data_IF_159778606317
#
_entry.id   IF_159778606317
#
_cell.length_a   1.000
_cell.length_b   1.000
_cell.length_c   1.000
_cell.angle_alpha   90.00
_cell.angle_beta   90.00
_cell.angle_gamma   90.00
#
_symmetry.space_group_name_H-M   'P 1'
#
loop_
_entity.id
_entity.type
_entity.pdbx_description
1 polymer ?
#
# COMPACT_ATOMS: atom_id res chain seq x y z
N UNK A 1 34.45 -5.54 23.57
CA UNK A 1 34.51 -4.74 22.45
C UNK A 1 33.46 -4.01 21.72
N UNK A 2 33.05 -2.93 21.52
CA UNK A 2 31.43 -2.17 20.97
C UNK A 2 31.55 -2.14 20.24
N UNK A 3 31.19 -2.53 18.84
CA UNK A 3 30.82 -2.70 17.72
C UNK A 3 29.95 -1.55 17.38
N UNK A 4 29.95 -0.82 17.21
CA UNK A 4 28.88 0.45 17.03
C UNK A 4 28.12 0.32 15.80
N UNK A 5 27.37 -0.21 15.86
CA UNK A 5 26.13 -0.25 14.54
C UNK A 5 25.33 0.97 14.14
N UNK A 6 25.58 2.31 13.72
CA UNK A 6 24.79 3.07 13.45
C UNK A 6 24.91 4.22 12.98
N UNK A 7 24.60 4.06 11.30
CA UNK A 7 24.37 4.65 10.49
C UNK A 7 23.03 4.18 9.27
N UNK A 8 22.00 5.06 9.18
CA UNK A 8 20.74 4.79 7.99
C UNK A 8 19.29 4.74 8.41
N UNK A 9 18.42 5.06 9.02
CA UNK A 9 16.82 4.49 8.81
C UNK A 9 16.90 3.72 7.47
N UNK A 10 16.95 1.96 8.05
CA UNK A 10 16.53 1.41 6.74
C UNK A 10 15.42 1.40 5.78
N UNK A 11 15.12 1.21 4.80
CA UNK A 11 14.08 1.33 3.70
C UNK A 11 12.74 -0.15 4.26
N UNK A 12 11.53 0.64 4.91
CA UNK A 12 10.56 -0.18 5.79
C UNK A 12 9.56 -0.09 4.31
N UNK A 13 9.27 -1.46 3.86
CA UNK A 13 7.73 -1.34 3.07
C UNK A 13 6.78 -1.92 4.15
N UNK A 14 5.63 -0.90 3.76
CA UNK A 14 4.25 -1.15 4.59
C UNK A 14 3.45 -1.44 3.73
N UNK A 15 2.97 -1.44 2.20
CA UNK A 15 1.55 -1.75 1.26
C UNK A 15 1.88 -1.61 -0.09
N UNK A 16 1.56 -2.30 -0.79
CA UNK A 16 0.88 -3.42 -0.31
C UNK A 16 1.42 -5.01 -0.24
N UNK A 17 0.64 -5.44 0.28
CA UNK A 17 0.99 -7.67 0.55
C UNK A 17 1.96 -7.84 1.20
N UNK A 18 2.37 -7.27 2.29
CA UNK A 18 3.08 -7.27 3.49
C UNK A 18 2.27 -7.98 4.90
N UNK A 19 1.16 -7.14 4.68
CA UNK A 19 0.49 -7.29 6.14
C UNK A 19 -0.29 -8.58 6.04
N UNK A 20 -1.28 -8.43 5.43
CA UNK A 20 -2.06 -9.64 5.01
C UNK A 20 -1.97 -10.78 4.66
N UNK A 21 -2.92 -12.04 5.12
CA UNK A 21 -2.09 -13.83 4.46
C UNK A 21 -1.88 -13.63 3.20
N UNK A 22 -1.23 -13.79 2.76
CA UNK A 22 -0.73 -14.25 1.37
C UNK A 22 -0.75 -13.21 0.44
N UNK A 23 -0.43 -12.34 1.14
CA UNK A 23 -0.28 -10.53 0.43
C UNK A 23 -1.30 -10.23 -0.50
N UNK A 24 -2.53 -10.96 -0.23
CA UNK A 24 -3.62 -10.74 -1.02
C UNK A 24 -4.65 -9.11 -0.90
N UNK A 25 -5.01 -8.70 -2.10
CA UNK A 25 -5.52 -7.20 -1.66
C UNK A 25 -6.80 -7.19 -2.48
N UNK A 26 -7.47 -6.16 -2.44
CA UNK A 26 -8.91 -5.91 -3.06
C UNK A 26 -8.63 -4.92 -4.52
N UNK A 27 -7.80 -4.06 -3.73
CA UNK A 27 -7.76 -2.72 -4.81
C UNK A 27 -6.82 -3.16 -5.91
N UNK A 28 -7.51 -3.22 -6.87
CA UNK A 28 -6.90 -3.01 -8.54
C UNK A 28 -5.85 -1.84 -9.00
N UNK A 29 -6.19 -0.92 -8.16
CA UNK A 29 -4.90 0.23 -8.01
C UNK A 29 -4.47 0.92 -6.54
N UNK A 30 -3.22 -0.29 -6.39
CA UNK A 30 -3.35 -0.18 -5.00
C UNK A 30 -2.54 1.36 -4.61
N UNK A 31 -1.92 1.82 -3.33
CA UNK A 31 -1.35 2.76 -3.10
C UNK A 31 0.33 1.70 -1.98
N UNK A 32 1.24 2.24 -2.68
CA UNK A 32 2.16 2.09 -2.00
C UNK A 32 2.87 3.15 -1.10
N UNK A 33 3.16 2.66 0.10
CA UNK A 33 3.37 3.11 1.37
C UNK A 33 4.64 2.11 1.44
N UNK A 34 5.85 3.37 2.04
CA UNK A 34 7.25 3.01 2.60
C UNK A 34 7.49 4.31 3.16
N UNK A 35 8.87 3.43 3.95
CA UNK A 35 9.43 5.22 5.20
C UNK A 35 11.23 4.59 4.74
N UNK A 36 11.56 5.55 4.73
CA UNK A 36 13.21 5.88 4.27
C UNK A 36 13.53 5.83 2.50
N UNK A 37 14.30 5.67 2.43
CA UNK A 37 15.28 6.28 1.00
C UNK A 37 14.76 5.39 -0.31
N UNK A 38 14.54 5.64 -1.11
CA UNK A 38 14.01 4.95 -2.44
C UNK A 38 13.73 5.58 -3.27
N UNK A 39 14.45 4.65 -4.65
CA UNK A 39 14.80 5.54 -5.84
C UNK A 39 13.84 5.04 -7.20
N UNK A 40 13.06 3.33 -7.03
CA UNK A 40 12.54 3.71 -8.15
C UNK A 40 11.45 2.10 -7.75
N UNK A 41 10.12 2.17 -7.71
CA UNK A 41 9.40 1.61 -7.91
C UNK A 41 8.92 0.68 -9.36
N UNK A 42 8.73 -0.43 -9.55
CA UNK A 42 8.33 -0.99 -10.21
C UNK A 42 6.83 -1.68 -10.39
N UNK A 43 5.96 -2.24 -11.22
CA UNK A 43 5.19 -3.09 -10.67
C UNK A 43 4.78 -3.93 -12.23
N UNK A 44 5.23 -5.40 -11.88
CA UNK A 44 4.95 -6.03 -12.49
C UNK A 44 4.24 -7.95 -12.44
N UNK A 45 3.49 -8.37 -13.39
CA UNK A 45 3.02 -9.77 -13.27
C UNK A 45 3.93 -10.78 -12.83
N UNK A 46 3.55 -11.41 -11.75
CA UNK A 46 4.54 -12.49 -11.53
C UNK A 46 4.78 -13.32 -12.64
N UNK A 47 4.02 -13.85 -13.95
CA UNK A 47 4.24 -14.80 -15.07
C UNK A 47 4.62 -14.18 -16.60
N UNK A 48 4.70 -12.83 -15.90
CA UNK A 48 5.64 -12.06 -17.29
C UNK A 48 6.74 -11.23 -16.64
N UNK A 49 7.75 -11.08 -17.46
CA UNK A 49 8.61 -10.41 -17.66
C UNK A 49 8.49 -8.96 -17.97
N UNK A 50 7.59 -8.76 -18.24
CA UNK A 50 6.79 -7.27 -19.12
C UNK A 50 6.65 -6.45 -17.56
N UNK A 51 7.25 -5.16 -17.35
CA UNK A 51 7.02 -4.02 -16.38
C UNK A 51 5.74 -3.06 -16.85
N UNK A 52 4.60 -3.55 -16.09
CA UNK A 52 3.20 -2.39 -16.44
C UNK A 52 3.23 -1.42 -15.78
N UNK A 53 4.12 -0.61 -14.92
CA UNK A 53 4.61 0.68 -14.64
C UNK A 53 5.48 0.67 -13.57
N UNK A 54 6.00 1.66 -14.16
CA UNK A 54 7.61 2.56 -13.02
C UNK A 54 7.28 3.65 -12.73
N UNK A 55 8.01 4.36 -11.92
CA UNK A 55 8.12 5.07 -10.95
C UNK A 55 9.18 5.19 -10.49
N UNK A 56 9.52 6.49 -10.88
CA UNK A 56 10.96 7.79 -10.54
C UNK A 56 10.82 8.37 -9.35
N UNK A 57 11.35 8.16 -8.37
CA UNK A 57 11.32 9.30 -7.41
C UNK A 57 12.32 10.19 -7.63
N UNK A 58 11.61 11.49 -7.20
CA UNK A 58 12.40 12.83 -7.11
C UNK A 58 12.33 12.99 -6.03
N UNK A 59 11.36 13.33 -5.01
CA UNK A 59 11.27 13.87 -3.81
C UNK A 59 11.42 13.07 -2.89
N UNK A 60 10.99 13.13 -1.20
CA UNK A 60 10.93 12.32 -0.06
C UNK A 60 9.59 11.82 0.00
N UNK A 61 9.12 11.40 -1.10
CA UNK A 61 7.87 10.52 -1.29
C UNK A 61 7.75 9.24 -0.29
N UNK A 62 6.77 9.28 0.82
CA UNK A 62 6.67 8.00 1.10
C UNK A 62 5.67 7.04 0.68
N UNK A 63 4.87 8.00 -0.16
CA UNK A 63 3.60 7.29 -0.65
C UNK A 63 3.06 7.89 -2.27
N UNK A 64 2.94 6.74 -2.99
CA UNK A 64 2.43 6.79 -4.75
C UNK A 64 1.02 5.83 -5.33
N UNK A 65 0.54 6.60 -5.71
CA UNK A 65 -0.55 6.06 -6.24
C UNK A 65 -0.47 5.24 -7.33
N UNK A 66 -0.61 4.08 -7.60
CA UNK A 66 -0.57 3.13 -9.13
C UNK A 66 -1.34 4.12 -9.93
N UNK A 67 -0.51 4.47 -11.15
CA UNK A 67 -1.19 4.77 -12.47
C UNK A 67 -1.26 4.52 -13.33
N UNK A 68 -0.62 3.09 -13.37
CA UNK A 68 -0.92 2.48 -14.55
C UNK A 68 -1.81 1.45 -14.87
N UNK A 69 -1.99 0.61 -15.74
CA UNK A 69 -3.57 -0.23 -15.87
C UNK A 69 -4.21 -0.74 -14.80
N UNK A 70 -5.25 -0.69 -14.76
CA UNK A 70 -5.38 -1.54 -13.97
C UNK A 70 -5.04 -2.92 -13.83
N UNK A 71 -4.95 -3.24 -12.45
CA UNK A 71 -4.33 -4.92 -12.38
C UNK A 71 -5.58 -5.91 -12.71
N UNK A 72 -5.54 -7.08 -12.63
CA UNK A 72 -6.71 -7.81 -12.95
C UNK A 72 -6.87 -8.93 -11.50
N UNK A 73 -8.39 -8.74 -11.09
CA UNK A 73 -8.69 -9.80 -9.67
C UNK A 73 -7.85 -11.28 -9.99
N UNK A 74 -7.36 -12.01 -9.54
CA UNK A 74 -6.81 -13.73 -9.61
C UNK A 74 -5.18 -13.63 -9.71
N UNK A 75 -4.79 -12.22 -10.63
CA UNK A 75 -3.30 -12.22 -10.97
C UNK A 75 -2.28 -11.74 -9.51
N UNK A 76 -1.39 -12.31 -9.86
CA UNK A 76 -0.35 -12.04 -8.81
C UNK A 76 0.75 -10.99 -9.63
N UNK A 77 1.30 -10.18 -8.61
CA UNK A 77 1.74 -9.28 -8.94
C UNK A 77 3.48 -8.77 -8.53
N UNK A 78 4.75 -8.64 -8.52
CA UNK A 78 5.97 -8.64 -8.09
C UNK A 78 5.78 -6.79 -7.84
N UNK A 79 5.93 -6.42 -6.30
CA UNK A 79 6.28 -5.08 -6.48
C UNK A 79 7.61 -4.63 -6.36
N UNK A 80 8.56 -4.73 -7.02
CA UNK A 80 10.11 -4.12 -6.71
C UNK A 80 10.57 -2.89 -6.79
N UNK A 81 11.25 -2.67 -5.52
CA UNK A 81 12.09 -1.42 -5.31
C UNK A 81 13.33 -1.71 -5.62
N UNK A 82 14.13 -0.26 -5.56
CA UNK A 82 15.48 -0.11 -6.17
C UNK A 82 15.89 1.30 -5.02
N UNK A 83 17.33 1.09 -4.50
CA UNK A 83 17.11 1.86 -3.77
C UNK A 83 18.94 2.81 -4.05
N UNK A 84 19.01 3.96 -3.46
CA UNK A 84 20.39 4.96 -4.28
C UNK A 84 21.39 3.69 -4.28
N UNK A 85 21.60 2.66 -3.11
CA UNK A 85 22.46 2.03 -2.29
C UNK A 85 23.33 1.08 -3.46
N UNK A 86 22.29 0.57 -4.02
CA UNK A 86 22.94 -0.71 -5.10
C UNK A 86 23.44 -0.08 -6.83
N UNK A 87 24.37 -0.42 -6.21
CA UNK A 87 25.44 -0.11 -7.74
C UNK A 87 24.70 -0.45 -9.03
N UNK A 88 23.44 -1.32 -9.10
CA UNK A 88 23.43 -1.57 -9.95
C UNK A 88 21.92 -1.63 -10.21
N UNK A 89 21.30 -1.01 -11.04
CA UNK A 89 20.19 -0.18 -11.98
C UNK A 89 19.17 -1.37 -12.36
N UNK A 90 19.76 -2.36 -12.23
CA UNK A 90 19.34 -3.89 -13.06
C UNK A 90 18.54 -4.14 -12.44
N UNK A 91 18.88 -4.90 -10.71
CA UNK A 91 18.56 -5.68 -10.14
C UNK A 91 17.71 -4.55 -9.07
N UNK A 92 16.42 -5.41 -8.27
CA UNK A 92 15.77 -4.70 -7.35
C UNK A 92 16.16 -5.06 -5.80
N UNK A 93 16.55 -4.05 -4.98
CA UNK A 93 16.94 -4.25 -3.55
C UNK A 93 15.83 -5.00 -2.88
N UNK A 94 14.64 -4.84 -3.26
CA UNK A 94 14.05 -6.04 -2.43
C UNK A 94 12.69 -6.02 -3.15
N UNK A 95 11.85 -7.59 -3.46
CA UNK A 95 10.66 -7.50 -4.09
C UNK A 95 9.19 -8.15 -3.21
N UNK A 96 8.50 -7.84 -3.09
CA UNK A 96 7.19 -8.04 -2.68
C UNK A 96 6.19 -8.50 -3.44
N UNK A 97 5.39 -9.66 -3.34
CA UNK A 97 4.62 -10.47 -3.94
C UNK A 97 2.90 -9.65 -3.28
N UNK A 98 2.48 -9.35 -3.81
CA UNK A 98 1.30 -9.37 -3.65
C UNK A 98 -0.24 -10.07 -4.97
N UNK A 99 -1.21 -10.10 -4.41
CA UNK A 99 -1.98 -10.68 -5.29
C UNK A 99 -2.96 -10.18 -5.40
N UNK A 100 -4.15 -9.66 -6.58
CA UNK A 100 -5.56 -9.29 -6.40
C UNK A 100 -6.28 -10.06 -5.97
N UNK A 101 -7.14 -10.08 -4.85
CA UNK A 101 -8.18 -11.33 -4.77
C UNK A 101 -8.90 -12.06 -5.98
N UNK A 102 -9.65 -13.15 -6.19
CA UNK A 102 -10.15 -13.64 -7.05
C UNK A 102 -11.72 -12.84 -7.52
N UNK A 103 -12.06 -12.76 -8.99
CA UNK A 103 -12.80 -12.38 -9.12
C UNK A 103 -14.26 -12.32 -8.24
N UNK A 104 -14.59 -13.52 -7.75
CA UNK A 104 -16.13 -13.59 -7.40
C UNK A 104 -15.53 -13.11 -5.92
N UNK A 105 -14.66 -12.97 -5.12
CA UNK A 105 -14.26 -11.75 -3.96
C UNK A 105 -14.18 -10.97 -4.24
N UNK A 106 -13.43 -10.35 -5.47
CA UNK A 106 -13.39 -8.99 -5.57
C UNK A 106 -15.18 -8.19 -5.54
N UNK A 107 -15.95 -9.04 -6.61
CA UNK A 107 -16.88 -8.49 -6.77
C UNK A 107 -18.37 -8.15 -5.87
N UNK A 108 -17.75 -9.39 -4.83
CA UNK A 108 -18.71 -9.01 -3.61
C UNK A 108 -18.73 -7.87 -3.17
N UNK A 109 -16.79 -7.41 -2.71
CA UNK A 109 -16.65 -6.93 -1.32
C UNK A 109 -16.84 -5.53 -2.36
N UNK A 110 -17.07 -5.27 -3.70
CA UNK A 110 -17.02 -4.34 -4.32
C UNK A 110 -18.41 -4.23 -4.45
N UNK A 111 -19.67 -4.81 -4.46
CA UNK A 111 -20.82 -4.70 -4.38
C UNK A 111 -21.39 -3.86 -2.64
N UNK A 112 -21.02 -4.66 -2.03
CA UNK A 112 -20.44 -4.27 -0.14
C UNK A 112 -19.92 -2.82 -0.10
N UNK A 113 -19.10 -2.59 -0.65
CA UNK A 113 -18.12 -1.47 -0.80
C UNK A 113 -19.06 -0.36 -1.39
N UNK A 114 -19.74 -0.14 -2.45
CA UNK A 114 -21.22 0.19 -2.90
C UNK A 114 -21.85 0.97 -2.22
N UNK A 115 -22.74 -0.38 -1.41
CA UNK A 115 -23.81 -0.41 -0.69
C UNK A 115 -23.56 0.72 0.19
N UNK A 116 -21.97 0.14 1.36
CA UNK A 116 -22.07 1.38 2.39
C UNK A 116 -22.09 2.65 1.93
N UNK A 117 -21.11 2.86 0.40
CA UNK A 117 -21.26 3.96 -0.05
C UNK A 117 -22.43 4.87 -0.15
N UNK A 118 -23.57 4.35 -0.68
CA UNK A 118 -25.06 4.54 -0.69
C UNK A 118 -25.45 4.62 0.32
N UNK A 119 -25.44 4.25 1.34
CA UNK A 119 -26.49 4.06 2.56
C UNK A 119 -25.50 5.14 3.29
N UNK A 120 -24.29 5.56 3.34
CA UNK A 120 -23.59 7.13 4.02
C UNK A 120 -23.76 8.15 3.58
N UNK A 121 -23.62 8.24 2.05
CA UNK A 121 -23.69 9.47 1.80
C UNK A 121 -25.30 9.81 1.50
N UNK A 122 -26.00 8.78 1.92
CA UNK A 122 -27.98 9.29 1.84
C UNK A 122 -27.99 9.57 3.55
N UNK A 123 -27.01 9.61 3.99
CA UNK A 123 -27.27 10.05 5.89
C UNK A 123 -25.95 11.47 6.01
N UNK A 124 -25.93 11.73 4.60
CA UNK A 124 -25.09 13.13 4.82
C UNK A 124 -23.75 13.00 5.28
N UNK A 125 -23.02 12.04 5.29
CA UNK A 125 -21.95 11.37 5.84
C UNK A 125 -20.77 12.12 5.35
N UNK A 126 -19.82 12.75 6.26
CA UNK A 126 -18.34 13.52 5.16
C UNK A 126 -17.18 12.44 4.75
N UNK A 127 -16.89 13.00 3.34
CA UNK A 127 -15.85 12.43 3.17
C UNK A 127 -14.80 11.40 3.60
N UNK A 128 -14.49 12.47 4.95
CA UNK A 128 -13.73 11.22 5.76
C UNK A 128 -14.02 10.25 6.62
N UNK A 129 -15.68 10.77 7.16
CA UNK A 129 -16.50 9.59 7.99
C UNK A 129 -16.35 8.13 6.80
N UNK A 130 -16.99 8.38 5.42
CA UNK A 130 -16.82 7.72 4.37
C UNK A 130 -15.51 6.73 4.73
N UNK A 131 -14.38 7.55 4.66
CA UNK A 131 -13.23 6.97 4.24
C UNK A 131 -13.01 6.10 5.71
N UNK A 132 -12.90 6.67 6.83
CA UNK A 132 -13.02 6.04 8.16
C UNK A 132 -14.08 4.87 7.94
N UNK A 133 -15.46 4.65 7.38
CA UNK A 133 -16.09 3.33 7.52
C UNK A 133 -15.79 2.30 6.78
N UNK A 134 -14.46 2.82 5.37
CA UNK A 134 -13.86 1.69 4.54
C UNK A 134 -12.88 0.91 5.48
N UNK A 135 -12.26 1.91 6.14
CA UNK A 135 -11.05 1.56 7.30
C UNK A 135 -11.67 0.07 7.99
N UNK A 136 -12.79 0.66 8.23
CA UNK A 136 -13.41 -0.45 9.54
C UNK A 136 -13.57 -1.42 8.67
N UNK A 137 -14.27 -1.59 7.35
CA UNK A 137 -14.74 -2.53 6.32
C UNK A 137 -13.68 -3.26 5.73
N UNK A 138 -12.59 -2.52 5.92
CA UNK A 138 -11.36 -3.43 5.02
C UNK A 138 -10.79 -4.10 6.30
N UNK A 139 -10.64 -3.78 8.09
CA UNK A 139 -9.59 -4.07 8.76
C UNK A 139 -10.35 -5.39 9.64
N UNK A 140 -11.44 -5.05 9.38
CA UNK A 140 -12.59 -6.32 10.37
C UNK A 140 -12.73 -7.60 8.93
N UNK A 141 -12.14 -7.95 7.86
CA UNK A 141 -11.57 -8.63 6.60
C UNK A 141 -9.69 -9.09 6.49
N UNK A 142 -9.31 -8.09 7.63
CA UNK A 142 -7.77 -8.37 7.51
C UNK A 142 -7.72 -7.78 6.22
N UNK A 143 -7.93 -6.88 5.37
CA UNK A 143 -7.58 -6.39 4.37
C UNK A 143 -7.04 -5.38 4.23
N UNK A 144 -6.14 -4.93 5.25
CA UNK A 144 -4.50 -3.99 5.80
C UNK A 144 -4.48 -2.85 4.78
N UNK A 145 -3.91 -3.07 3.50
CA UNK A 145 -3.25 -2.37 2.51
C UNK A 145 -4.36 -1.76 1.94
N UNK A 146 -5.65 -2.57 1.63
CA UNK A 146 -6.78 -1.97 1.48
C UNK A 146 -7.29 -0.75 2.40
N UNK A 147 -7.66 -0.85 3.44
CA UNK A 147 -7.72 0.09 4.67
C UNK A 147 -7.06 1.17 5.04
N UNK A 148 -5.62 0.86 4.83
CA UNK A 148 -4.23 1.86 5.02
C UNK A 148 -4.48 2.51 3.42
N UNK A 149 -4.80 2.33 2.13
CA UNK A 149 -5.06 3.04 0.92
C UNK A 149 -6.55 3.69 0.82
N UNK A 150 -7.79 3.69 1.82
CA UNK A 150 -8.78 4.76 1.97
C UNK A 150 -8.36 5.35 3.15
N UNK A 151 -7.44 5.20 3.90
CA UNK A 151 -6.87 5.80 5.31
C UNK A 151 -6.24 7.12 4.19
N UNK A 152 -5.02 6.60 3.12
CA UNK A 152 -4.26 7.73 2.90
C UNK A 152 -4.72 8.75 1.72
N UNK A 153 -5.71 7.90 1.12
CA UNK A 153 -6.16 8.90 -0.19
C UNK A 153 -7.29 10.14 0.66
N UNK A 154 -7.28 10.36 1.71
CA UNK A 154 -8.33 11.55 2.04
C UNK A 154 -7.24 12.53 1.80
N UNK A 155 -7.69 13.67 0.90
CA UNK A 155 -6.95 14.71 0.87
C UNK A 155 -6.89 16.08 1.46
N UNK A 156 -7.89 16.08 2.48
CA UNK A 156 -7.64 17.46 3.50
C UNK A 156 -7.79 16.40 4.99
N UNK A 157 -6.82 15.10 5.21
CA UNK A 157 -7.79 14.75 6.85
C UNK A 157 -7.59 15.66 7.65
N UNK A 158 -8.30 15.54 8.49
CA UNK A 158 -8.06 16.15 10.25
C UNK A 158 -7.09 16.03 11.21
N UNK A 159 -6.61 16.50 12.10
CA UNK A 159 -5.74 16.37 12.98
C UNK A 159 -5.55 15.23 13.00
N UNK A 160 -6.41 14.87 13.69
CA UNK A 160 -6.77 12.99 14.24
C UNK A 160 -6.47 12.22 13.33
N UNK A 161 -7.15 12.32 11.94
CA UNK A 161 -6.58 11.64 10.81
C UNK A 161 -5.10 11.59 10.37
N UNK A 162 -4.63 12.79 10.78
CA UNK A 162 -3.39 12.78 10.21
C UNK A 162 -2.55 12.47 11.05
N UNK A 163 -2.80 12.68 12.86
CA UNK A 163 -1.58 11.71 13.70
C UNK A 163 -1.80 10.33 13.70
N UNK A 164 -3.26 9.64 13.37
CA UNK A 164 -3.57 8.59 13.17
C UNK A 164 -2.56 8.17 12.18
N UNK A 165 -2.17 8.34 10.49
CA UNK A 165 -1.54 8.26 9.55
C UNK A 165 0.09 8.03 10.61
N UNK A 166 0.83 9.28 10.66
CA UNK A 166 1.89 9.08 11.07
C UNK A 166 2.19 8.02 11.98
N UNK A 167 1.30 8.31 13.04
CA UNK A 167 1.35 6.71 14.28
C UNK A 167 1.72 5.18 13.44
N UNK A 168 0.12 4.97 12.78
CA UNK A 168 0.72 3.77 12.32
C UNK A 168 1.98 3.84 11.48
N UNK A 169 2.25 4.17 10.93
CA UNK A 169 3.28 4.18 10.20
C UNK A 169 4.66 4.16 10.81
N UNK A 170 4.70 4.91 11.78
CA UNK A 170 5.76 4.34 12.59
C UNK A 170 5.48 3.06 13.83
N UNK A 171 4.43 2.57 13.60
CA UNK A 171 4.08 1.59 14.17
C UNK A 171 4.89 0.22 13.60
N UNK A 172 4.22 -0.10 12.40
CA UNK A 172 4.30 -0.74 11.39
C UNK A 172 6.09 -1.15 10.83
N UNK A 173 6.56 0.62 10.78
CA UNK A 173 8.07 0.45 10.67
C UNK A 173 9.46 0.41 11.83
N UNK A 174 8.71 0.42 12.92
CA UNK A 174 9.56 0.40 14.25
C UNK A 174 9.53 -1.51 14.75
N UNK A 175 8.16 -2.02 13.93
CA UNK A 175 7.60 -3.40 14.57
C UNK A 175 8.96 -4.32 14.15
N UNK A 176 9.66 -4.18 12.77
CA UNK A 176 10.39 -4.87 12.20
C UNK A 176 11.65 -5.40 12.69
N UNK A 177 12.28 -4.35 13.86
CA UNK A 177 13.71 -4.38 14.47
C UNK A 177 13.74 -5.23 15.40
N UNK A 178 12.72 -5.99 16.00
CA UNK A 178 12.95 -7.31 16.91
C UNK A 178 12.92 -8.90 15.88
#
# INVERSE_FOLDING_TARGET
>A
MKDGTTRGGGLCLVSPGLIEVEGKIWNTRPIFIWQGQLNRIEIRPSNSEEVLWTFDLQDDEEIVDYTGKKLEPGDTYYWRVFDSTSSADFFPTMRITFRIMDMEEHEAITQDLAKLDRDLNKQGATKEAIALAKVKFFAERNLWSDALSEVFKVKEPSIELQNFRSNILQRLCKGEEN
#
